data_IF_731847638852
#
_entry.id   IF_731847638852
#
_cell.length_a   1.000
_cell.length_b   1.000
_cell.length_c   1.000
_cell.angle_alpha   90.00
_cell.angle_beta   90.00
_cell.angle_gamma   90.00
#
_symmetry.space_group_name_H-M   'P 1'
#
loop_
_entity.id
_entity.type
_entity.pdbx_description
1 polymer ?
#
# COMPACT_ATOMS: atom_id res chain seq x y z
N UNK A 1 -6.21 24.01 10.58
CA UNK A 1 -6.48 23.02 10.76
C UNK A 1 -6.73 22.59 9.37
N UNK A 2 -6.94 23.04 8.28
CA UNK A 2 -7.41 22.71 6.92
C UNK A 2 -6.09 21.72 6.18
N UNK A 3 -5.48 22.25 6.60
CA UNK A 3 -3.67 21.66 6.02
C UNK A 3 -3.76 20.21 6.12
N UNK A 4 -3.86 19.63 7.54
CA UNK A 4 -3.64 18.54 8.02
C UNK A 4 -5.05 17.50 7.43
N UNK A 5 -5.96 18.15 7.11
CA UNK A 5 -7.46 17.41 6.77
C UNK A 5 -6.80 16.80 5.50
N UNK A 6 -5.90 17.71 5.05
CA UNK A 6 -5.62 17.49 3.12
C UNK A 6 -4.74 16.48 3.41
N UNK A 7 -3.85 16.67 4.73
CA UNK A 7 -2.79 15.86 4.20
C UNK A 7 -3.39 14.34 5.05
N UNK A 8 -3.92 13.94 5.66
CA UNK A 8 -4.48 13.18 6.10
C UNK A 8 -5.79 12.10 4.25
N UNK A 9 -6.21 13.13 3.86
CA UNK A 9 -6.90 12.96 2.93
C UNK A 9 -5.96 11.92 1.78
N UNK A 10 -5.38 13.24 1.68
CA UNK A 10 -3.89 12.41 0.33
C UNK A 10 -3.20 11.26 1.07
N UNK A 11 -2.73 11.10 2.28
CA UNK A 11 -2.16 9.81 2.63
C UNK A 11 -3.54 8.49 2.45
N UNK A 12 -5.15 8.60 2.11
CA UNK A 12 -5.92 8.09 3.12
C UNK A 12 -5.95 7.25 0.73
N UNK A 13 -5.88 8.35 0.16
CA UNK A 13 -5.98 8.34 -1.11
C UNK A 13 -4.54 7.20 -1.57
N UNK A 14 -3.52 7.17 -0.69
CA UNK A 14 -2.08 6.31 -1.26
C UNK A 14 -2.06 5.18 -0.49
N UNK A 15 -3.29 5.35 0.36
CA UNK A 15 -3.09 4.05 1.09
C UNK A 15 -3.74 2.85 -0.10
N UNK A 16 -4.64 3.59 -0.29
CA UNK A 16 -6.38 2.22 -1.48
C UNK A 16 -5.68 2.34 -2.76
N UNK A 17 -4.83 3.15 -2.91
CA UNK A 17 -3.79 3.09 -4.47
C UNK A 17 -3.03 1.92 -4.11
N UNK A 18 -2.33 1.82 -3.28
CA UNK A 18 -1.37 0.76 -3.02
C UNK A 18 -1.38 -0.73 -2.62
N UNK A 19 -2.87 -0.50 -2.13
CA UNK A 19 -3.55 -2.25 -2.10
C UNK A 19 -4.19 -2.47 -3.36
N UNK A 20 -5.02 -1.03 -3.93
CA UNK A 20 -5.28 -2.10 -5.42
C UNK A 20 -4.45 -2.54 -5.91
N UNK A 21 -3.02 -1.66 -6.02
CA UNK A 21 -1.63 -2.44 -6.89
C UNK A 21 -1.35 -3.65 -5.98
N UNK A 22 -1.80 -3.77 -4.80
CA UNK A 22 -1.28 -5.00 -4.45
C UNK A 22 -1.90 -6.14 -4.31
N UNK A 23 -3.40 -6.12 -4.41
CA UNK A 23 -4.16 -6.85 -5.04
C UNK A 23 -4.30 -7.57 -6.36
N UNK A 24 -3.89 -6.49 -6.89
CA UNK A 24 -3.85 -6.83 -8.59
C UNK A 24 -2.48 -7.61 -8.65
N UNK A 25 -1.64 -7.81 -7.95
CA UNK A 25 0.05 -8.24 -7.67
C UNK A 25 -0.40 -10.18 -7.29
N UNK A 26 -1.70 -10.21 -6.63
CA UNK A 26 -1.88 -11.37 -6.49
C UNK A 26 -2.46 -12.80 -7.37
N UNK A 27 -2.94 -12.26 -8.17
CA UNK A 27 -3.29 -12.92 -9.28
C UNK A 27 -2.32 -13.85 -10.20
N UNK A 28 -2.08 -14.92 -9.88
CA UNK A 28 -0.76 -15.46 -11.12
C UNK A 28 -1.72 -15.89 -11.79
N UNK A 29 0.03 -16.23 -12.76
CA UNK A 29 -0.57 -16.31 -14.73
C UNK A 29 -0.60 -18.00 -15.08
N UNK A 30 -1.27 -18.58 -15.88
CA UNK A 30 -1.03 -19.69 -16.57
C UNK A 30 0.63 -19.81 -16.47
N UNK A 31 1.62 -20.64 -16.52
CA UNK A 31 2.94 -20.69 -17.17
C UNK A 31 3.85 -20.06 -16.96
N UNK A 32 3.44 -19.05 -15.78
CA UNK A 32 4.43 -18.16 -14.60
C UNK A 32 5.89 -19.06 -14.33
N UNK A 33 6.84 -18.54 -14.62
CA UNK A 33 7.96 -18.84 -14.20
C UNK A 33 7.76 -18.83 -12.60
N UNK A 34 9.02 -19.75 -11.73
CA UNK A 34 8.99 -19.25 -10.56
C UNK A 34 9.72 -18.34 -9.83
N UNK A 35 10.58 -17.93 -10.88
CA UNK A 35 11.41 -16.75 -10.36
C UNK A 35 10.66 -15.35 -11.09
N UNK A 36 9.54 -15.43 -11.68
CA UNK A 36 8.65 -14.16 -12.03
C UNK A 36 7.20 -14.49 -10.75
N UNK A 37 7.38 -15.34 -10.21
CA UNK A 37 6.15 -15.82 -9.44
C UNK A 37 6.92 -15.33 -8.58
N UNK A 38 7.99 -15.70 -7.69
CA UNK A 38 8.84 -15.18 -6.66
C UNK A 38 8.85 -13.41 -6.83
N UNK A 39 9.08 -12.82 -7.54
CA UNK A 39 9.36 -11.14 -7.96
C UNK A 39 8.27 -10.91 -7.39
N UNK A 40 7.00 -11.19 -8.13
CA UNK A 40 5.82 -10.86 -7.91
C UNK A 40 5.10 -10.50 -6.64
N UNK A 41 5.25 -11.93 -5.70
CA UNK A 41 5.32 -11.88 -4.29
C UNK A 41 6.28 -11.31 -3.60
N UNK A 42 7.49 -11.25 -4.04
CA UNK A 42 8.28 -9.88 -3.29
C UNK A 42 7.65 -8.40 -3.13
N UNK A 43 7.32 -7.93 -4.64
CA UNK A 43 6.41 -6.78 -5.27
C UNK A 43 5.15 -6.57 -4.14
N UNK A 44 4.23 -7.54 -4.04
CA UNK A 44 3.41 -7.14 -3.37
C UNK A 44 3.72 -7.10 -1.46
N UNK A 45 4.37 -7.34 -1.18
CA UNK A 45 4.74 -7.54 0.26
C UNK A 45 5.19 -6.58 0.47
N UNK A 46 6.14 -5.91 -0.89
CA UNK A 46 6.89 -4.58 -0.20
C UNK A 46 5.74 -3.14 -0.72
N UNK A 47 4.31 -3.47 -1.46
CA UNK A 47 3.48 -2.70 -1.52
C UNK A 47 2.53 -2.54 0.28
N UNK A 48 2.21 -3.91 0.62
CA UNK A 48 1.75 -4.48 1.66
C UNK A 48 2.45 -3.68 2.69
N UNK A 49 3.71 -3.69 3.01
CA UNK A 49 4.56 -2.61 3.78
C UNK A 49 3.92 -1.39 4.07
N UNK A 50 4.93 -0.67 2.46
CA UNK A 50 4.02 0.77 2.38
C UNK A 50 3.00 1.04 3.06
N UNK A 51 1.98 0.28 2.11
CA UNK A 51 0.47 0.69 2.75
C UNK A 51 0.12 0.68 4.32
N UNK A 52 0.92 0.06 4.66
CA UNK A 52 1.39 -0.53 6.53
C UNK A 52 1.27 1.22 7.06
N UNK A 53 2.63 1.15 6.46
CA UNK A 53 3.55 2.47 7.09
C UNK A 53 2.74 3.75 7.04
N UNK A 54 1.86 4.05 5.79
CA UNK A 54 1.20 4.83 5.62
C UNK A 54 -0.19 5.03 6.34
N UNK A 55 -0.74 4.09 6.29
CA UNK A 55 -1.56 3.91 7.98
C UNK A 55 -1.28 4.26 9.21
N UNK A 56 -0.02 3.95 9.50
CA UNK A 56 0.57 4.13 10.80
C UNK A 56 0.70 6.08 10.63
N UNK A 57 1.32 6.48 9.69
CA UNK A 57 1.22 7.65 9.57
C UNK A 57 0.07 8.49 9.87
N UNK A 58 -0.84 8.09 9.14
CA UNK A 58 -2.50 8.97 9.31
C UNK A 58 -2.78 8.26 10.76
N UNK A 59 -2.55 7.27 11.68
CA UNK A 59 -2.85 6.79 12.97
C UNK A 59 -2.04 8.23 14.05
N UNK A 60 -1.23 8.50 13.20
CA UNK A 60 -0.20 9.42 14.24
C UNK A 60 -0.39 10.78 13.86
N UNK A 61 -1.02 11.18 12.69
CA UNK A 61 -1.21 12.43 12.38
C UNK A 61 -2.86 12.54 12.67
N UNK A 62 -3.29 11.77 13.19
CA UNK A 62 -5.27 11.87 13.72
C UNK A 62 -4.88 11.53 15.69
N UNK A 63 -3.90 10.67 16.42
CA UNK A 63 -4.05 11.08 17.59
C UNK A 63 -3.04 12.01 17.75
N UNK A 64 -2.53 12.97 17.33
CA UNK A 64 -2.45 14.46 17.36
C UNK A 64 -1.03 14.70 18.83
N UNK A 65 0.23 13.19 18.83
CA UNK A 65 1.01 13.16 19.08
C UNK A 65 2.18 14.47 18.40
#
# INVERSE_FOLDING_TARGET
>A
MAFMAVTIAELRMRVAELEVKAARLDIGYPGESTGTASRRYRDRQRLQCLARDYKRLIELAETGQ
#
